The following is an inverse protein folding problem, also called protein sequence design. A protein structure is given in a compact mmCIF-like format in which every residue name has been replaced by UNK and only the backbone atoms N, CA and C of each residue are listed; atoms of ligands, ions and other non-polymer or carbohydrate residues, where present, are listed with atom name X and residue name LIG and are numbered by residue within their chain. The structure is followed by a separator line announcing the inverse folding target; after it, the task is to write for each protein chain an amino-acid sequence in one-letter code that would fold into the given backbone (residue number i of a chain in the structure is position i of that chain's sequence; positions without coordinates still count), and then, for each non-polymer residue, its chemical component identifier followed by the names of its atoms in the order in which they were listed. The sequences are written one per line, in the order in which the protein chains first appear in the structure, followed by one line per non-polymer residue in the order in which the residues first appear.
data_IF_392733775187
#
_entry.id   IF_392733775187
#
_cell.length_a   1.000
_cell.length_b   1.000
_cell.length_c   1.000
_cell.angle_alpha   90.00
_cell.angle_beta   90.00
_cell.angle_gamma   90.00
#
_symmetry.space_group_name_H-M   'P 1'
#
loop_
_entity.id
_entity.type
_entity.pdbx_description
1 polymer ?
#
# COMPACT_ATOMS: atom_id res chain seq x y z
N UNK A 1 -10.40 -6.61 -15.37
CA UNK A 1 -10.71 -6.87 -14.37
C UNK A 1 -9.75 -5.12 -13.41
N UNK A 2 -10.30 -4.68 -13.06
CA UNK A 2 -9.54 -3.17 -12.40
C UNK A 2 -8.41 -3.85 -10.92
N UNK A 3 -7.18 -3.21 -11.94
CA UNK A 3 -6.09 -3.78 -11.63
C UNK A 3 -4.80 -2.82 -10.29
N UNK A 4 -6.13 -2.07 -9.63
CA UNK A 4 -5.25 -0.83 -8.83
C UNK A 4 -6.10 -1.30 -7.35
N UNK A 5 -6.74 -2.36 -7.34
CA UNK A 5 -6.63 -2.25 -5.98
C UNK A 5 -5.43 -3.04 -4.78
N UNK A 6 -5.62 -2.57 -3.41
CA UNK A 6 -4.42 -2.78 -2.56
C UNK A 6 -4.97 -3.46 -1.46
N UNK A 7 -4.30 -4.65 -1.11
CA UNK A 7 -4.27 -5.29 0.05
C UNK A 7 -3.36 -4.89 1.25
N UNK A 8 -4.39 -4.73 2.27
CA UNK A 8 -3.61 -5.38 3.84
C UNK A 8 -4.05 -6.00 4.08
N UNK A 9 -3.00 -7.18 5.05
CA UNK A 9 -3.24 -8.18 5.42
C UNK A 9 -2.43 -7.98 6.98
N UNK A 10 -3.48 -8.31 7.38
CA UNK A 10 -3.12 -8.73 8.81
C UNK A 10 -3.16 -10.09 9.24
N UNK A 11 -1.91 -10.26 10.05
CA UNK A 11 -1.40 -11.72 10.60
C UNK A 11 -0.59 -11.40 11.85
N UNK A 12 -0.32 -12.87 12.85
CA UNK A 12 0.08 -12.86 14.19
C UNK A 12 0.17 -14.58 13.99
N UNK A 13 -0.20 -15.50 13.33
CA UNK A 13 0.18 -16.62 13.25
C UNK A 13 1.12 -17.20 12.38
N UNK A 14 2.04 -18.08 12.42
CA UNK A 14 3.19 -18.62 11.97
C UNK A 14 2.11 -19.31 10.25
N UNK A 15 1.56 -19.52 10.34
CA UNK A 15 0.35 -19.55 8.74
C UNK A 15 0.62 -18.44 8.12
N UNK A 16 0.69 -17.26 8.37
CA UNK A 16 0.13 -16.03 7.86
C UNK A 16 1.50 -15.44 7.35
N UNK A 17 3.23 -16.06 7.38
CA UNK A 17 4.29 -15.91 6.59
C UNK A 17 4.18 -16.73 5.21
N UNK A 18 3.23 -17.40 4.75
CA UNK A 18 3.44 -17.97 3.78
C UNK A 18 2.77 -16.90 2.93
N UNK A 19 1.61 -16.88 3.36
CA UNK A 19 0.73 -15.78 1.82
C UNK A 19 1.31 -14.26 1.94
N UNK A 20 2.04 -13.81 3.50
CA UNK A 20 2.71 -12.44 3.36
C UNK A 20 3.83 -12.54 2.11
N UNK A 21 4.14 -13.80 2.22
CA UNK A 21 4.91 -14.40 0.69
C UNK A 21 4.54 -13.43 -0.84
N UNK A 22 2.89 -13.33 -0.44
CA UNK A 22 2.68 -13.39 -1.91
C UNK A 22 1.81 -11.87 -2.10
N UNK A 23 2.13 -11.17 -1.09
CA UNK A 23 1.97 -9.60 -1.42
C UNK A 23 2.75 -9.45 -2.59
N UNK A 24 1.79 -8.16 -3.15
CA UNK A 24 2.30 -7.64 -4.62
C UNK A 24 2.83 -6.29 -3.64
N UNK A 25 3.59 -5.19 -5.10
CA UNK A 25 4.20 -4.39 -4.56
C UNK A 25 2.52 -3.41 -4.62
N UNK A 26 2.77 -2.17 -3.57
CA UNK A 26 1.89 -1.57 -3.06
C UNK A 26 0.63 -2.45 -1.97
N UNK A 27 0.57 -3.71 -1.87
CA UNK A 27 0.04 -4.33 -0.66
C UNK A 27 0.91 -4.19 0.23
N UNK A 28 0.14 -3.84 1.77
CA UNK A 28 0.49 -4.03 2.64
C UNK A 28 0.66 -5.64 4.04
N UNK A 29 1.88 -5.45 4.67
CA UNK A 29 1.60 -6.46 5.80
C UNK A 29 1.64 -6.11 6.96
N UNK A 30 0.42 -6.16 7.57
CA UNK A 30 0.52 -5.58 9.04
C UNK A 30 0.43 -6.69 10.21
N UNK A 31 2.31 -7.61 10.67
CA UNK A 31 2.18 -8.48 11.56
C UNK A 31 2.20 -8.46 12.55
N UNK A 32 1.54 -8.88 13.68
CA UNK A 32 1.25 -8.57 15.14
C UNK A 32 3.06 -8.88 15.77
N UNK A 33 3.55 -7.99 16.57
CA UNK A 33 4.87 -7.71 17.10
C UNK A 33 4.80 -9.07 18.03
N UNK A 34 5.95 -9.42 17.77
CA UNK A 34 6.31 -10.43 19.00
C UNK A 34 5.30 -11.62 19.06
N UNK A 35 4.70 -11.83 17.82
CA UNK A 35 4.31 -13.22 17.36
C UNK A 35 5.02 -13.75 16.22
N UNK A 36 4.94 -14.84 15.49
CA UNK A 36 5.31 -16.14 15.14
C UNK A 36 5.26 -15.77 13.80
N UNK A 37 4.71 -14.93 12.88
CA UNK A 37 4.90 -13.95 11.78
C UNK A 37 5.78 -13.15 11.44
N UNK A 38 5.86 -12.00 13.02
CA UNK A 38 6.78 -11.24 13.03
C UNK A 38 7.65 -11.60 12.84
N UNK A 39 8.29 -12.89 13.65
CA UNK A 39 9.91 -13.21 14.05
C UNK A 39 10.15 -13.64 12.85
N UNK A 40 9.20 -14.49 11.76
CA UNK A 40 10.00 -14.84 10.48
C UNK A 40 10.12 -13.34 9.53
N UNK A 41 9.33 -12.23 9.50
CA UNK A 41 9.67 -11.48 8.74
C UNK A 41 10.43 -10.71 8.91
N UNK A 42 11.09 -10.76 10.35
CA UNK A 42 12.10 -10.13 10.76
C UNK A 42 13.70 -10.90 10.67
N UNK A 43 13.26 -12.33 10.42
CA UNK A 43 14.83 -12.53 9.92
C UNK A 43 15.21 -12.17 8.85
N UNK A 44 14.49 -12.28 7.63
CA UNK A 44 14.60 -11.81 6.30
C UNK A 44 13.41 -10.38 5.96
N UNK A 45 13.88 -9.64 6.17
CA UNK A 45 13.05 -8.27 5.55
C UNK A 45 12.89 -8.12 4.14
N UNK A 46 13.86 -8.48 3.68
CA UNK A 46 14.27 -8.10 2.04
C UNK A 46 13.53 -8.67 1.19
N UNK A 47 12.83 -9.95 1.82
CA UNK A 47 11.93 -10.75 1.30
C UNK A 47 10.16 -10.55 1.08
N UNK A 48 9.65 -8.95 1.77
CA UNK A 48 8.77 -8.79 1.95
C UNK A 48 9.25 -6.72 1.60
N UNK A 49 8.47 -6.63 0.34
CA UNK A 49 8.57 -5.10 -0.42
C UNK A 49 8.19 -3.84 0.33
N UNK A 50 9.47 -3.46 1.63
CA UNK A 50 9.19 -1.99 1.88
C UNK A 50 7.77 -1.71 3.13
N UNK A 51 6.41 -2.83 2.69
CA UNK A 51 5.30 -2.28 3.94
C UNK A 51 4.87 -3.29 4.85
N UNK A 52 5.73 -3.55 5.20
CA UNK A 52 5.82 -4.01 6.73
C UNK A 52 5.02 -3.35 7.84
N UNK A 53 3.99 -3.36 8.76
CA UNK A 53 3.54 -2.43 9.56
C UNK A 53 3.28 -2.65 10.79
N UNK A 54 3.94 -3.20 11.72
CA UNK A 54 3.39 -3.86 13.09
C UNK A 54 3.03 -2.85 13.90
N UNK A 55 1.90 -4.24 15.15
CA UNK A 55 0.78 -3.62 15.84
C UNK A 55 1.83 -4.09 17.25
N UNK A 56 0.90 -4.19 18.16
CA UNK A 56 0.93 -4.87 19.55
C UNK A 56 -0.35 -5.39 19.93
N UNK A 57 -1.22 -4.45 19.78
CA UNK A 57 -2.29 -4.05 20.52
C UNK A 57 -3.84 -3.15 19.97
N UNK A 58 -4.49 -3.21 19.90
CA UNK A 58 -5.94 -2.72 19.52
C UNK A 58 -5.84 -1.12 19.04
N UNK A 59 -5.18 -0.99 20.03
CA UNK A 59 -4.89 0.88 19.89
C UNK A 59 -3.93 1.16 18.41
N UNK A 60 -2.81 0.55 18.88
CA UNK A 60 -2.07 0.53 17.86
C UNK A 60 -1.89 -0.31 16.28
N UNK A 61 -2.95 -0.94 16.49
CA UNK A 61 -3.65 -1.52 15.16
C UNK A 61 -4.36 -1.07 14.44
N UNK A 62 -5.49 -0.19 15.09
CA UNK A 62 -6.78 0.67 14.54
C UNK A 62 -5.48 1.71 14.14
N UNK A 63 -4.71 2.84 14.66
CA UNK A 63 -3.78 3.89 14.49
C UNK A 63 -3.09 3.33 13.06
N UNK A 64 -2.42 2.49 12.98
CA UNK A 64 -1.69 1.59 11.67
C UNK A 64 -2.53 1.94 10.66
N UNK A 65 -3.39 1.46 10.64
CA UNK A 65 -4.74 0.80 10.03
C UNK A 65 -5.00 1.86 8.90
N UNK A 66 -5.80 2.76 10.35
CA UNK A 66 -6.48 4.19 9.43
C UNK A 66 -4.86 4.77 9.07
N UNK A 67 -3.91 4.92 9.30
CA UNK A 67 -2.84 5.63 8.42
C UNK A 67 -2.94 5.06 6.69
N UNK A 68 -2.59 4.19 6.76
CA UNK A 68 -2.16 3.23 5.81
C UNK A 68 -3.89 3.47 4.89
N UNK A 69 -5.19 3.67 5.43
CA UNK A 69 -6.03 3.39 3.96
C UNK A 69 -6.09 4.81 4.04
N UNK A 70 -5.88 6.34 4.91
CA UNK A 70 -5.80 7.55 4.84
C UNK A 70 -4.81 8.02 3.76
N UNK A 71 -3.17 7.43 3.92
CA UNK A 71 -2.45 7.65 2.61
C UNK A 71 -2.53 6.86 1.23
N UNK A 72 -3.46 5.53 1.46
CA UNK A 72 -3.76 4.98 0.11
C UNK A 72 -4.82 5.78 -0.48
N UNK A 73 -5.89 6.73 0.33
CA UNK A 73 -6.87 7.25 -0.38
C UNK A 73 -5.98 8.39 -0.91
N UNK A 74 -5.16 9.11 -0.44
CA UNK A 74 -4.47 10.43 -0.91
C UNK A 74 -3.73 10.20 -2.22
N UNK A 75 -3.01 9.17 -2.15
CA UNK A 75 -2.38 8.39 -3.54
C UNK A 75 -3.23 8.27 -4.25
N UNK A 76 -4.14 7.82 -4.31
CA UNK A 76 -5.68 7.37 -5.33
C UNK A 76 -6.06 8.60 -5.85
N UNK A 77 -6.55 9.72 -5.27
CA UNK A 77 -6.22 11.17 -5.88
C UNK A 77 -5.35 11.43 -6.35
N UNK A 78 -4.13 11.73 -5.73
CA UNK A 78 -2.60 12.48 -6.48
C UNK A 78 -2.84 11.71 -8.25
N UNK A 79 -3.14 10.36 -7.81
CA UNK A 79 -2.84 9.74 -9.48
C UNK A 79 -3.96 10.56 -10.10
N UNK A 80 -5.41 10.62 -10.04
CA UNK A 80 -6.11 10.73 -10.58
C UNK A 80 -5.93 12.34 -10.98
N UNK A 81 -5.83 13.45 -9.99
CA UNK A 81 -5.31 14.49 -10.67
C UNK A 81 -4.37 14.92 -11.72
N UNK A 82 -2.98 13.92 -11.13
CA UNK A 82 -1.87 13.91 -12.72
C UNK A 82 -2.24 13.53 -13.61
N UNK A 83 -3.33 12.49 -13.72
CA UNK A 83 -3.70 11.93 -14.97
C UNK A 83 -4.36 12.96 -15.68
N UNK A 84 -5.39 13.87 -15.19
CA UNK A 84 -6.48 14.46 -15.96
C UNK A 84 -5.05 15.91 -16.05
N UNK A 85 -4.35 16.25 -15.24
CA UNK A 85 -3.32 17.76 -15.51
C UNK A 85 -2.57 17.18 -17.10
N UNK A 86 -2.27 15.94 -17.42
CA UNK A 86 -1.50 15.41 -18.50
C UNK A 86 -2.91 15.74 -20.09
N UNK A 87 -3.62 15.22 -19.47
CA UNK A 87 -4.88 15.41 -20.70
C UNK A 87 -4.58 16.71 -21.14
N UNK A 88 -5.12 17.83 -20.35
CA UNK A 88 -4.85 19.31 -20.95
C UNK A 88 -3.77 19.97 -21.23
N UNK A 89 -2.29 19.15 -21.40
CA UNK A 89 -1.62 19.84 -22.22
C UNK A 89 -1.30 19.49 -23.32
N UNK A 90 -2.36 18.57 -24.02
CA UNK A 90 -2.47 18.33 -25.28
C UNK A 90 -3.53 19.08 -26.32
N UNK A 91 -4.03 20.22 -25.87
CA UNK A 91 -5.12 21.18 -26.74
C UNK A 91 -4.74 22.32 -26.75
N UNK A 92 -3.63 22.27 -27.28
CA UNK A 92 -3.66 24.00 -28.26
C UNK A 92 -2.80 23.47 -29.51
N UNK A 93 -3.64 23.70 -30.48
CA UNK A 93 -3.03 24.45 -32.01
C UNK A 93 -3.77 25.55 -32.17
N UNK A 94 -2.72 26.57 -31.23
CA UNK A 94 -3.10 27.96 -32.10
C UNK A 94 -2.78 27.95 -33.21
N UNK A 95 -4.47 27.99 -34.39
CA UNK A 95 -4.09 28.69 -35.38
C UNK A 95 -4.55 30.14 -35.43
N UNK A 96 -3.40 31.13 -35.45
CA UNK A 96 -3.63 32.74 -35.41
C UNK A 96 -3.38 32.98 -36.90
N UNK A 97 -4.37 32.81 -38.12
CA UNK A 97 -4.15 33.50 -39.47
C UNK A 97 -4.62 35.03 -39.14
N UNK A 98 -3.88 35.67 -39.57
CA UNK A 98 -4.11 37.45 -40.13
C UNK A 98 -4.55 37.33 -41.35
#
# INVERSE_FOLDING_TARGET
MNNNKRFIYLGDGIGDYCPSLRLKKRDFMMPRKNFPAWDLICKDPSLLKDEIHGWSDGEELEQVLMKLINNIMIEEDAQLISSNCKLQSLSIPVAIDF
#
